data_IF_316752049667
#
_entry.id   IF_316752049667
#
_cell.length_a   1.000
_cell.length_b   1.000
_cell.length_c   1.000
_cell.angle_alpha   90.00
_cell.angle_beta   90.00
_cell.angle_gamma   90.00
#
_symmetry.space_group_name_H-M   'P 1'
#
loop_
_entity.id
_entity.type
_entity.pdbx_description
1 polymer ?
#
# COMPACT_ATOMS: atom_id res chain seq x y z
N UNK A 1 17.44 -18.86 1.78
CA UNK A 1 15.90 -18.15 1.19
C UNK A 1 15.29 -18.25 -0.18
N UNK A 2 16.31 -18.42 -1.34
CA UNK A 2 16.20 -18.83 -2.52
C UNK A 2 15.54 -19.83 -3.27
N UNK A 3 16.32 -21.68 -2.27
CA UNK A 3 15.42 -22.18 -2.45
C UNK A 3 13.77 -22.74 -1.64
N UNK A 4 13.44 -21.78 -0.07
CA UNK A 4 11.97 -21.66 -0.03
C UNK A 4 11.46 -20.65 -1.03
N UNK A 5 11.67 -19.84 -2.06
CA UNK A 5 11.09 -18.77 -2.56
C UNK A 5 11.38 -19.67 -3.77
N UNK A 6 11.34 -20.00 -4.68
CA UNK A 6 11.52 -20.93 -5.47
C UNK A 6 10.62 -21.87 -5.31
N UNK A 7 10.33 -22.58 -3.51
CA UNK A 7 9.28 -23.77 -3.59
C UNK A 7 7.86 -23.49 -4.01
N UNK A 8 7.86 -22.23 -3.13
CA UNK A 8 6.96 -21.40 -2.66
C UNK A 8 6.25 -21.07 -4.00
N UNK A 9 7.02 -20.66 -4.89
CA UNK A 9 6.45 -19.65 -6.29
C UNK A 9 5.84 -20.76 -7.12
N UNK A 10 6.60 -22.30 -7.48
CA UNK A 10 6.16 -23.71 -8.15
C UNK A 10 4.64 -24.32 -7.07
N UNK A 11 4.19 -23.56 -5.91
CA UNK A 11 3.32 -24.26 -5.20
C UNK A 11 2.35 -23.20 -5.32
N UNK A 12 2.59 -22.21 -5.36
CA UNK A 12 1.67 -21.11 -5.79
C UNK A 12 0.84 -21.27 -7.37
N UNK A 13 2.28 -21.66 -8.39
CA UNK A 13 1.46 -21.54 -10.11
C UNK A 13 1.05 -23.43 -9.93
N UNK A 14 1.00 -24.37 -9.05
CA UNK A 14 0.46 -25.80 -8.99
C UNK A 14 -0.28 -25.51 -8.32
N UNK A 15 -1.40 -24.65 -7.23
CA UNK A 15 -2.43 -24.33 -6.32
C UNK A 15 -3.50 -23.56 -7.43
N UNK A 16 -2.69 -23.00 -8.34
CA UNK A 16 -3.39 -22.26 -9.22
C UNK A 16 -4.31 -23.10 -10.38
N UNK A 17 -3.46 -23.96 -11.11
CA UNK A 17 -3.47 -25.41 -11.72
C UNK A 17 -4.91 -26.02 -11.46
N UNK A 18 -4.48 -26.20 -9.20
CA UNK A 18 -5.60 -27.68 -9.24
C UNK A 18 -6.78 -26.83 -8.59
N UNK A 19 -6.33 -25.19 -8.77
CA UNK A 19 -8.11 -24.92 -8.45
C UNK A 19 -8.72 -24.23 -9.38
N UNK A 20 -7.93 -24.12 -10.77
CA UNK A 20 -8.83 -24.21 -11.85
C UNK A 20 -9.23 -25.96 -12.49
N UNK A 21 -8.78 -26.76 -11.63
CA UNK A 21 -9.52 -27.97 -11.92
C UNK A 21 -10.96 -28.55 -11.52
N UNK A 22 -10.41 -27.72 -9.86
CA UNK A 22 -11.91 -28.33 -9.26
C UNK A 22 -12.87 -27.29 -9.10
N UNK A 23 -12.80 -26.31 -9.61
CA UNK A 23 -13.72 -25.21 -9.88
C UNK A 23 -15.04 -25.77 -11.14
N UNK A 24 -16.20 -26.12 -10.48
CA UNK A 24 -17.37 -26.47 -11.51
C UNK A 24 -17.67 -24.79 -11.94
N UNK A 25 -17.17 -24.19 -11.51
CA UNK A 25 -17.91 -22.53 -12.59
C UNK A 25 -16.25 -22.19 -12.60
N UNK A 26 -16.03 -22.42 -13.74
CA UNK A 26 -14.92 -21.47 -14.56
C UNK A 26 -15.05 -19.67 -14.18
N UNK A 27 -13.72 -19.43 -13.73
CA UNK A 27 -13.02 -18.06 -13.93
C UNK A 27 -12.63 -18.07 -15.10
N UNK A 28 -13.42 -17.70 -16.28
CA UNK A 28 -12.45 -17.94 -17.56
C UNK A 28 -11.71 -16.17 -17.78
N UNK A 29 -11.18 -15.58 -16.65
CA UNK A 29 -10.38 -14.40 -16.87
C UNK A 29 -9.39 -14.13 -16.36
N UNK A 30 -8.70 -14.91 -15.52
CA UNK A 30 -7.42 -15.05 -15.09
C UNK A 30 -6.60 -15.68 -15.38
N UNK A 31 -5.29 -15.44 -16.74
CA UNK A 31 -4.29 -16.20 -17.46
C UNK A 31 -3.31 -16.36 -15.83
N UNK A 32 -2.80 -17.67 -16.34
CA UNK A 32 -2.13 -18.37 -15.41
C UNK A 32 -0.86 -17.43 -14.92
N UNK A 33 -0.25 -16.76 -15.48
CA UNK A 33 1.16 -16.13 -15.47
C UNK A 33 0.33 -14.31 -14.81
N UNK A 34 -0.60 -14.45 -14.58
CA UNK A 34 -1.23 -13.05 -14.05
C UNK A 34 -1.31 -12.99 -12.44
N UNK A 35 -2.14 -14.61 -12.28
CA UNK A 35 -2.39 -14.96 -10.78
C UNK A 35 -1.15 -15.48 -9.90
N UNK A 36 0.04 -15.76 -10.57
CA UNK A 36 1.35 -15.85 -9.59
C UNK A 36 2.19 -14.33 -9.61
N UNK A 37 1.52 -13.40 -10.69
CA UNK A 37 2.32 -12.38 -10.35
C UNK A 37 1.38 -10.86 -9.75
N UNK A 38 -0.23 -11.21 -9.18
CA UNK A 38 -1.09 -10.29 -8.22
C UNK A 38 -1.25 -10.93 -7.22
N UNK A 39 -0.97 -12.06 -6.55
CA UNK A 39 -0.41 -12.44 -5.14
C UNK A 39 0.09 -12.27 -4.81
N UNK A 40 0.30 -11.59 -3.36
CA UNK A 40 0.90 -10.68 -2.39
C UNK A 40 1.61 -12.19 -1.52
N UNK A 41 3.18 -11.56 -1.37
CA UNK A 41 3.74 -12.32 -0.56
C UNK A 41 4.28 -11.98 0.81
N UNK A 42 3.76 -12.77 1.89
CA UNK A 42 4.49 -11.86 3.26
C UNK A 42 5.18 -13.42 4.20
N UNK A 43 5.99 -12.48 4.78
CA UNK A 43 6.79 -13.07 5.80
C UNK A 43 6.28 -12.73 7.33
N UNK A 44 6.03 -14.12 7.78
CA UNK A 44 5.40 -13.97 9.37
C UNK A 44 6.74 -13.86 10.08
N UNK A 45 6.77 -12.73 10.68
CA UNK A 45 7.98 -13.00 12.00
C UNK A 45 7.47 -12.92 13.34
N UNK A 46 7.87 -14.44 13.72
CA UNK A 46 7.99 -14.60 15.24
C UNK A 46 9.16 -14.86 16.26
N UNK A 47 8.94 -13.84 16.99
CA UNK A 47 9.84 -13.55 18.27
C UNK A 47 9.38 -14.32 19.38
N UNK A 48 10.60 -14.91 20.43
CA UNK A 48 10.63 -15.70 21.52
C UNK A 48 10.34 -15.12 22.70
N UNK A 49 10.22 -13.42 22.47
CA UNK A 49 10.09 -12.47 23.20
C UNK A 49 9.16 -11.42 23.19
N UNK A 50 8.43 -10.97 24.02
CA UNK A 50 7.68 -10.39 24.12
C UNK A 50 7.77 -8.78 23.12
N UNK A 51 7.66 -7.88 22.64
CA UNK A 51 8.11 -7.13 22.19
C UNK A 51 6.81 -5.78 22.93
N UNK A 52 7.39 -5.91 24.71
CA UNK A 52 6.85 -4.50 25.14
C UNK A 52 8.24 -4.36 25.72
N UNK A 53 8.31 -3.24 24.82
CA UNK A 53 9.18 -1.72 25.41
C UNK A 53 8.27 -0.53 24.71
N UNK A 54 7.53 -0.04 25.37
CA UNK A 54 6.93 1.37 25.40
C UNK A 54 7.48 2.30 24.27
N UNK A 55 6.37 2.34 23.68
CA UNK A 55 5.78 3.69 22.38
C UNK A 55 6.05 3.25 21.27
N UNK A 56 6.70 2.50 20.50
CA UNK A 56 7.03 2.03 19.52
C UNK A 56 6.27 1.41 18.69
N UNK A 57 5.25 1.24 18.63
CA UNK A 57 3.75 1.03 17.54
C UNK A 57 3.59 1.70 16.49
N UNK A 58 4.65 2.33 16.26
CA UNK A 58 4.73 3.40 15.01
C UNK A 58 5.20 2.82 13.54
N UNK A 59 4.11 2.20 12.56
CA UNK A 59 4.76 1.68 11.37
C UNK A 59 6.37 2.37 11.02
N UNK A 60 7.26 1.36 10.96
CA UNK A 60 8.29 1.74 10.39
C UNK A 60 8.67 1.68 8.98
N UNK A 61 9.26 2.35 8.29
CA UNK A 61 9.40 1.91 6.70
C UNK A 61 10.40 1.08 6.57
N UNK A 62 10.68 0.35 5.78
CA UNK A 62 11.89 -1.04 5.65
C UNK A 62 12.78 0.18 4.37
N UNK A 63 13.64 0.15 3.93
CA UNK A 63 14.19 0.59 3.24
C UNK A 63 14.51 -0.77 2.12
N UNK A 64 14.14 -0.97 0.67
CA UNK A 64 14.43 -1.80 -0.25
C UNK A 64 15.14 -1.93 -1.12
N UNK A 65 15.96 -3.02 -1.54
CA UNK A 65 16.86 -2.54 -2.80
C UNK A 65 15.85 -2.57 -4.18
N UNK A 66 14.32 -3.38 -4.25
CA UNK A 66 13.83 -3.50 -5.53
C UNK A 66 13.00 -2.65 -5.02
N UNK A 67 11.75 -2.03 -5.91
CA UNK A 67 10.96 -0.93 -5.24
C UNK A 67 9.29 -2.12 -5.70
N UNK A 68 8.88 -2.14 -4.33
CA UNK A 68 7.54 -3.35 -4.39
C UNK A 68 6.47 -2.19 -5.77
N UNK A 69 6.43 -1.03 -5.56
CA UNK A 69 5.73 0.11 -6.64
C UNK A 69 5.55 -0.22 -7.79
N UNK A 70 4.74 -0.27 -8.65
CA UNK A 70 4.34 -0.36 -10.50
C UNK A 70 4.25 1.66 -10.39
N UNK A 71 5.14 2.05 -11.36
CA UNK A 71 5.53 3.31 -11.74
C UNK A 71 4.20 4.22 -12.10
N UNK A 72 3.16 3.60 -12.44
CA UNK A 72 1.98 4.14 -12.24
C UNK A 72 0.85 4.16 -11.21
N UNK A 73 1.34 3.68 -10.09
CA UNK A 73 0.28 4.19 -8.92
C UNK A 73 0.69 5.26 -8.08
N UNK A 74 -0.82 5.56 -7.93
CA UNK A 74 -1.31 6.58 -7.35
C UNK A 74 -1.24 6.81 -5.87
N UNK A 75 -0.50 8.12 -5.61
CA UNK A 75 0.10 8.63 -3.97
C UNK A 75 -1.31 9.66 -3.77
N UNK A 76 -2.10 9.05 -2.33
CA UNK A 76 -2.07 10.62 -1.43
C UNK A 76 -1.56 10.82 -0.26
N UNK A 77 -1.11 11.99 0.16
CA UNK A 77 0.00 12.35 1.17
C UNK A 77 -1.24 13.08 2.05
N UNK A 78 -1.01 12.19 3.41
CA UNK A 78 -2.10 13.09 4.72
C UNK A 78 -1.14 14.11 5.09
N UNK A 79 -1.51 15.08 5.33
CA UNK A 79 -0.39 16.28 5.95
C UNK A 79 -1.02 17.14 7.55
N UNK A 80 0.13 17.38 7.90
CA UNK A 80 -0.54 18.25 8.92
C UNK A 80 -0.35 19.71 8.73
N UNK A 81 -1.68 20.50 9.05
CA UNK A 81 -2.19 21.50 8.68
C UNK A 81 -0.75 22.51 9.06
N UNK A 82 -0.12 23.17 7.79
CA UNK A 82 -0.70 23.79 6.57
C UNK A 82 -0.97 23.10 5.17
N UNK A 83 -2.04 22.72 4.62
CA UNK A 83 -2.06 21.91 2.97
C UNK A 83 -0.80 22.58 2.29
N UNK A 84 -1.22 24.16 2.15
CA UNK A 84 -0.97 24.88 1.27
C UNK A 84 0.57 24.90 0.91
N UNK A 85 1.34 25.25 2.12
CA UNK A 85 2.59 24.82 1.70
C UNK A 85 3.23 23.39 1.22
N UNK A 86 2.61 22.54 1.40
CA UNK A 86 2.63 20.95 1.23
C UNK A 86 2.25 21.03 -0.56
N UNK A 87 1.11 21.76 -0.60
CA UNK A 87 0.88 21.74 -2.72
C UNK A 87 1.90 22.98 -3.29
N UNK A 88 2.34 23.96 -2.31
CA UNK A 88 3.21 24.73 -3.59
C UNK A 88 4.54 24.18 -3.47
N UNK A 89 4.77 23.00 -2.52
CA UNK A 89 6.17 22.21 -2.12
C UNK A 89 6.10 21.14 -3.72
N UNK A 90 4.83 20.60 -3.57
CA UNK A 90 4.43 19.38 -4.47
C UNK A 90 4.72 20.12 -6.45
N UNK A 91 4.08 21.32 -6.03
CA UNK A 91 3.83 22.32 -7.68
C UNK A 91 5.30 22.79 -7.87
N UNK A 92 6.16 23.30 -6.70
CA UNK A 92 7.82 23.70 -6.80
C UNK A 92 8.33 22.82 -7.79
N UNK A 93 9.68 23.90 -9.23
CA UNK A 93 10.55 22.91 -9.93
C UNK A 93 11.40 22.37 -9.70
N UNK A 94 11.62 22.67 -8.25
CA UNK A 94 12.66 20.76 -8.00
C UNK A 94 12.32 19.81 -7.59
N UNK A 95 10.45 19.65 -7.22
CA UNK A 95 10.26 18.40 -7.43
C UNK A 95 10.19 17.22 -8.52
N UNK A 96 10.83 16.17 -8.62
CA UNK A 96 10.85 15.81 -9.32
C UNK A 96 9.30 15.06 -10.50
N UNK A 97 9.37 15.65 -11.87
CA UNK A 97 8.08 15.41 -12.24
C UNK A 97 7.39 14.11 -12.54
N UNK A 98 8.42 13.42 -12.47
CA UNK A 98 7.58 11.45 -12.47
C UNK A 98 6.98 11.26 -11.13
N UNK A 99 7.62 11.74 -10.23
CA UNK A 99 6.39 12.21 -8.36
C UNK A 99 5.19 12.88 -8.66
N UNK A 100 5.39 14.45 -9.07
CA UNK A 100 4.10 14.95 -9.42
C UNK A 100 3.10 14.59 -10.24
N UNK A 101 3.26 13.98 -11.27
CA UNK A 101 2.23 13.23 -11.49
C UNK A 101 1.78 11.65 -10.86
N UNK A 102 2.56 11.56 -9.88
CA UNK A 102 2.12 10.23 -9.03
C UNK A 102 1.24 11.14 -7.88
N UNK A 103 1.29 11.83 -7.62
CA UNK A 103 1.00 12.54 -6.30
C UNK A 103 -0.62 13.37 -7.10
N UNK A 104 -1.77 12.23 -6.85
CA UNK A 104 -2.90 12.83 -6.90
C UNK A 104 -3.61 13.98 -6.18
N UNK A 105 -3.39 13.57 -4.80
CA UNK A 105 -3.88 14.35 -3.41
C UNK A 105 -3.04 14.56 -2.51
N UNK A 106 -3.36 16.15 -1.79
CA UNK A 106 -2.66 16.54 -0.74
C UNK A 106 -4.16 16.58 0.48
N UNK A 107 -4.00 16.22 1.41
CA UNK A 107 -5.13 15.93 2.53
C UNK A 107 -4.46 16.29 3.35
N UNK A 108 -5.22 17.08 4.71
CA UNK A 108 -4.78 17.75 5.71
C UNK A 108 -6.01 16.75 6.82
N UNK A 109 -5.10 16.25 7.98
CA UNK A 109 -6.20 15.61 8.71
C UNK A 109 -7.85 16.11 9.16
N UNK A 110 -7.29 18.00 9.48
CA UNK A 110 -8.59 18.47 9.75
C UNK A 110 -9.74 18.17 8.11
N UNK A 111 -9.08 18.16 6.84
CA UNK A 111 -9.73 17.98 5.87
C UNK A 111 -10.32 16.41 5.96
N UNK A 112 -9.64 15.79 6.50
CA UNK A 112 -9.81 14.05 6.31
C UNK A 112 -10.73 14.03 7.12
N UNK A 113 -10.65 14.41 8.39
CA UNK A 113 -12.00 14.18 9.49
C UNK A 113 -13.26 15.24 8.80
N UNK A 114 -13.36 16.10 8.26
CA UNK A 114 -14.37 16.59 8.30
C UNK A 114 -15.24 16.28 6.80
N UNK A 115 -14.21 15.77 5.90
CA UNK A 115 -15.27 15.13 4.57
C UNK A 115 -15.21 13.61 4.26
N UNK A 116 -14.36 13.12 4.55
CA UNK A 116 -14.49 11.84 4.95
C UNK A 116 -15.01 10.97 5.90
N UNK A 117 -15.90 11.42 6.62
CA UNK A 117 -16.43 10.45 7.80
C UNK A 117 -17.45 9.80 7.56
N UNK A 118 -17.91 10.01 6.58
CA UNK A 118 -18.98 9.01 5.74
C UNK A 118 -18.11 7.69 5.56
N UNK A 119 -18.68 6.55 5.75
CA UNK A 119 -17.46 5.40 5.26
C UNK A 119 -17.85 5.30 3.60
N UNK A 120 -19.11 5.89 2.60
CA UNK A 120 -19.18 5.95 1.28
C UNK A 120 -17.68 6.74 1.12
N UNK A 121 -17.12 7.67 1.06
CA UNK A 121 -16.61 8.83 1.15
C UNK A 121 -14.98 7.61 1.40
N UNK A 122 -14.62 6.83 2.31
CA UNK A 122 -13.58 6.65 2.84
C UNK A 122 -13.52 5.39 1.41
N UNK A 123 -14.79 5.26 1.24
CA UNK A 123 -14.01 3.82 0.49
C UNK A 123 -13.98 4.42 -0.91
N UNK A 124 -14.80 5.42 -1.62
CA UNK A 124 -13.99 5.92 -2.47
C UNK A 124 -12.74 6.91 -2.47
N UNK A 125 -12.25 7.21 -1.59
CA UNK A 125 -10.85 7.40 -1.62
C UNK A 125 -9.92 6.43 -1.58
N UNK A 126 -10.44 5.46 -0.30
CA UNK A 126 -9.38 4.05 -0.73
C UNK A 126 -9.17 3.76 -2.12
N UNK A 127 -10.61 3.22 -2.90
CA UNK A 127 -11.08 3.01 -4.20
C UNK A 127 -9.63 3.93 -5.37
N UNK A 128 -9.99 5.27 -5.33
CA UNK A 128 -9.31 6.17 -5.90
C UNK A 128 -7.28 6.11 -5.72
N UNK A 129 -7.03 5.57 -4.64
CA UNK A 129 -5.23 5.99 -4.06
C UNK A 129 -5.02 4.57 -4.19
N UNK A 130 -3.72 4.20 -4.74
CA UNK A 130 -2.84 2.71 -4.18
C UNK A 130 -2.43 2.98 -3.18
N UNK A 131 -1.46 4.07 -2.99
CA UNK A 131 -0.62 4.18 -1.64
C UNK A 131 -1.23 5.55 -0.94
N UNK A 132 -0.99 5.16 0.30
CA UNK A 132 -0.96 6.57 1.39
C UNK A 132 0.18 6.61 2.03
N UNK A 133 0.79 7.96 2.22
CA UNK A 133 1.85 8.39 2.96
C UNK A 133 1.36 9.32 3.78
N UNK A 134 1.67 9.33 5.25
CA UNK A 134 1.27 9.93 6.65
C UNK A 134 2.35 10.83 7.04
N UNK A 135 2.46 12.11 7.71
CA UNK A 135 3.73 12.39 8.00
C UNK A 135 3.79 11.71 9.71
N UNK A 136 4.59 11.20 9.93
CA UNK A 136 5.38 10.78 11.25
C UNK A 136 4.06 10.98 12.59
N UNK A 137 3.85 12.53 12.57
CA UNK A 137 3.12 12.98 13.60
C UNK A 137 1.83 13.03 13.73
N UNK A 138 1.28 11.98 12.37
CA UNK A 138 -0.54 12.07 11.89
C UNK A 138 -0.76 10.67 12.17
N UNK A 139 0.25 9.85 11.93
CA UNK A 139 -0.01 8.47 11.90
C UNK A 139 -0.62 7.42 13.32
N UNK A 140 -0.50 8.52 14.18
CA UNK A 140 -0.77 7.88 15.57
C UNK A 140 -2.60 8.09 15.73
N UNK A 141 -2.96 9.47 14.88
CA UNK A 141 -4.37 9.52 14.67
C UNK A 141 -5.15 9.27 13.51
N UNK A 142 -4.63 9.05 12.68
CA UNK A 142 -5.43 7.57 11.51
C UNK A 142 -6.17 6.46 11.58
N UNK A 143 -5.81 5.68 12.59
CA UNK A 143 -6.80 4.98 13.11
C UNK A 143 -8.33 4.77 13.79
N UNK A 144 -8.14 6.41 13.73
CA UNK A 144 -9.19 7.01 14.77
C UNK A 144 -10.73 7.52 13.79
#
# INVERSE_FOLDING_TARGET
TLKASKALLAHIQKSATESAQNSDKKKLLEDEDDVAAQTPIWLTLTTKRHIADTNKLKPGRVPVPHSFHAEDSTICLIVASPQRAYKDAVDDEAFPEALRKRITRVIDINHLQKKFSQYEAQRKLYAEHDIFLGDERIVTRLPK
#
